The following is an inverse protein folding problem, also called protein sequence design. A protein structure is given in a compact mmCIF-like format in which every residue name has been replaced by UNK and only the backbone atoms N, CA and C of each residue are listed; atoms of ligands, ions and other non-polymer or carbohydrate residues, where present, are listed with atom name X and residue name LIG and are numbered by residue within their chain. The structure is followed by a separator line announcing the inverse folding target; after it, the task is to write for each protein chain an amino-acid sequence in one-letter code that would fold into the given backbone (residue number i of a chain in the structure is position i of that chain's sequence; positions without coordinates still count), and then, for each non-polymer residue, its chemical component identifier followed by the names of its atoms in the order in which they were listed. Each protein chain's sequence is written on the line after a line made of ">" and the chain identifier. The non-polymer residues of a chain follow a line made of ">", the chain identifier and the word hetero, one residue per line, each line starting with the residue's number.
data_IF_312856032113
#
_entry.id   IF_312856032113
#
_cell.length_a   1.000
_cell.length_b   1.000
_cell.length_c   1.000
_cell.angle_alpha   90.00
_cell.angle_beta   90.00
_cell.angle_gamma   90.00
#
_symmetry.space_group_name_H-M   'P 1'
#
loop_
_entity.id
_entity.type
_entity.pdbx_description
1 polymer ?
#
# COMPACT_ATOMS: atom_id res chain seq x y z
N UNK A 1 -52.86 40.55 21.91
CA UNK A 1 -52.15 38.62 21.88
C UNK A 1 -50.53 39.27 21.30
N UNK A 2 -49.47 39.82 21.88
CA UNK A 2 -48.18 39.64 21.34
C UNK A 2 -47.65 38.00 21.43
N UNK A 3 -48.08 37.90 20.00
CA UNK A 3 -47.06 36.30 19.92
C UNK A 3 -45.78 36.42 20.69
N UNK A 4 -45.68 35.27 21.80
CA UNK A 4 -44.45 34.87 22.71
C UNK A 4 -43.37 34.71 21.09
N UNK A 5 -42.66 35.75 20.92
CA UNK A 5 -41.59 35.09 19.91
C UNK A 5 -40.77 34.32 20.95
N UNK A 6 -40.57 32.94 20.19
CA UNK A 6 -39.53 31.52 20.94
C UNK A 6 -38.21 32.02 20.82
N UNK A 7 -37.70 32.81 21.53
CA UNK A 7 -36.74 33.05 21.81
C UNK A 7 -35.69 31.94 22.57
N UNK A 8 -34.74 31.64 21.68
CA UNK A 8 -33.93 30.53 21.44
C UNK A 8 -33.07 30.81 22.74
N UNK A 9 -32.48 29.88 23.13
CA UNK A 9 -31.67 29.67 24.49
C UNK A 9 -30.46 30.33 23.78
N UNK A 10 -30.10 31.27 22.98
CA UNK A 10 -28.49 31.92 22.82
C UNK A 10 -29.25 33.49 23.75
N UNK A 11 -27.93 33.68 24.63
CA UNK A 11 -27.86 34.65 25.33
C UNK A 11 -27.04 36.00 24.59
N UNK A 12 -26.56 35.95 23.40
CA UNK A 12 -25.61 36.63 22.65
C UNK A 12 -24.48 36.87 23.27
N UNK A 13 -23.98 36.21 23.76
CA UNK A 13 -22.75 36.07 24.61
C UNK A 13 -21.01 36.37 23.63
N UNK A 14 -21.56 36.13 22.03
CA UNK A 14 -20.78 36.23 21.38
C UNK A 14 -19.45 35.45 21.34
N UNK A 15 -19.10 34.66 22.16
CA UNK A 15 -18.07 34.03 21.98
C UNK A 15 -17.71 33.04 21.17
N UNK A 16 -18.87 32.67 20.68
CA UNK A 16 -18.66 31.63 19.81
C UNK A 16 -18.12 32.52 18.05
N UNK A 17 -18.07 33.65 17.84
CA UNK A 17 -17.93 34.63 16.56
C UNK A 17 -16.40 34.91 17.04
N UNK A 18 -15.71 35.18 18.15
CA UNK A 18 -14.60 35.32 18.90
C UNK A 18 -13.56 34.69 18.66
N UNK A 19 -14.27 33.11 19.36
CA UNK A 19 -13.17 32.28 18.51
C UNK A 19 -12.95 31.53 17.36
N UNK A 20 -14.05 31.90 16.29
CA UNK A 20 -14.15 31.61 14.95
C UNK A 20 -12.86 31.91 14.34
N UNK A 21 -12.01 31.32 13.87
CA UNK A 21 -10.37 31.48 13.09
C UNK A 21 -10.79 32.37 11.76
N UNK A 22 -12.18 32.08 11.31
CA UNK A 22 -12.35 32.50 9.96
C UNK A 22 -13.64 33.85 10.02
N UNK A 23 -13.93 33.90 11.41
CA UNK A 23 -14.43 35.56 11.66
C UNK A 23 -15.81 35.47 11.44
N UNK A 24 -16.43 34.00 11.29
CA UNK A 24 -18.16 34.24 10.90
C UNK A 24 -18.94 34.54 11.82
N UNK A 25 -20.82 34.48 11.85
CA UNK A 25 -21.06 34.38 13.09
C UNK A 25 -22.10 33.23 12.99
N UNK A 26 -22.12 32.09 13.51
CA UNK A 26 -22.67 31.02 13.08
C UNK A 26 -24.14 31.35 13.59
N UNK A 27 -24.59 32.31 14.54
CA UNK A 27 -25.94 32.38 14.95
C UNK A 27 -26.77 32.36 13.79
N UNK A 28 -26.27 33.24 12.77
CA UNK A 28 -26.84 33.50 11.38
C UNK A 28 -26.55 32.21 10.61
N UNK A 29 -26.40 30.80 11.06
CA UNK A 29 -26.70 29.86 10.68
C UNK A 29 -25.44 29.29 10.08
N UNK A 30 -25.31 28.56 9.24
CA UNK A 30 -24.08 27.42 8.34
C UNK A 30 -23.88 28.66 7.24
N UNK A 31 -22.37 28.91 7.12
CA UNK A 31 -21.55 30.06 6.22
C UNK A 31 -20.55 29.00 5.29
N UNK A 32 -21.02 29.43 4.13
CA UNK A 32 -19.59 28.52 3.44
C UNK A 32 -18.17 28.83 3.68
N UNK A 33 -17.69 29.59 4.04
CA UNK A 33 -16.70 30.01 5.06
C UNK A 33 -16.00 28.86 6.31
N UNK A 34 -17.12 28.14 6.82
CA UNK A 34 -16.97 27.34 8.14
C UNK A 34 -15.94 26.28 7.86
N UNK A 35 -14.86 26.35 8.42
CA UNK A 35 -13.74 25.03 8.11
C UNK A 35 -13.65 24.01 9.32
N UNK A 36 -15.01 23.95 9.70
CA UNK A 36 -15.21 23.07 10.34
C UNK A 36 -14.69 22.92 11.58
N UNK A 37 -13.76 23.65 12.40
CA UNK A 37 -13.13 23.45 13.92
C UNK A 37 -13.69 23.13 14.77
N UNK A 38 -14.87 22.92 14.69
CA UNK A 38 -15.80 23.19 16.27
C UNK A 38 -15.48 24.31 17.39
N UNK A 39 -14.13 25.00 16.89
CA UNK A 39 -14.37 26.03 18.85
C UNK A 39 -15.52 26.76 19.26
N UNK A 40 -16.13 27.20 18.26
CA UNK A 40 -17.45 27.69 18.68
C UNK A 40 -18.55 26.80 19.59
N UNK A 41 -18.94 25.53 19.18
CA UNK A 41 -19.07 24.55 20.13
C UNK A 41 -18.75 24.94 21.58
N UNK A 42 -17.31 24.28 21.50
CA UNK A 42 -16.85 24.61 22.89
C UNK A 42 -17.13 25.53 23.84
N UNK A 43 -16.93 26.87 22.80
CA UNK A 43 -16.59 28.01 23.83
C UNK A 43 -18.21 28.23 24.26
N UNK A 44 -19.60 27.64 23.06
CA UNK A 44 -21.45 27.71 23.48
C UNK A 44 -21.09 26.72 24.33
N UNK A 45 -20.54 25.47 24.45
CA UNK A 45 -21.15 24.46 25.94
C UNK A 45 -20.05 24.78 26.93
N UNK A 46 -19.52 25.65 27.13
CA UNK A 46 -18.63 26.33 28.67
C UNK A 46 -19.47 27.46 28.87
N UNK A 47 -20.31 27.96 28.33
CA UNK A 47 -20.76 29.22 28.60
C UNK A 47 -22.45 28.52 29.14
N UNK A 48 -22.91 27.37 28.11
CA UNK A 48 -24.48 27.07 29.03
C UNK A 48 -23.89 26.45 30.25
N UNK A 49 -22.95 25.67 30.08
CA UNK A 49 -22.53 24.84 31.73
C UNK A 49 -22.08 26.36 32.92
N UNK A 50 -21.93 27.11 32.48
CA UNK A 50 -22.16 28.60 33.19
C UNK A 50 -23.10 28.77 33.92
N UNK A 51 -24.15 28.58 33.03
CA UNK A 51 -25.57 29.55 33.05
C UNK A 51 -26.43 28.32 33.57
N UNK A 52 -26.00 26.84 33.78
CA UNK A 52 -27.07 26.14 33.95
C UNK A 52 -28.02 25.42 32.80
N UNK A 53 -27.72 25.88 31.69
CA UNK A 53 -28.33 25.67 30.73
C UNK A 53 -28.01 24.17 30.03
N UNK A 54 -28.85 23.33 29.04
CA UNK A 54 -28.37 22.69 28.54
C UNK A 54 -27.59 22.31 27.46
N UNK A 55 -26.33 21.63 27.16
CA UNK A 55 -25.25 21.74 25.82
C UNK A 55 -25.95 21.40 24.78
N UNK A 56 -25.12 21.75 23.74
CA UNK A 56 -25.52 21.11 22.26
C UNK A 56 -26.30 22.04 21.37
N UNK A 57 -26.51 23.74 21.69
CA UNK A 57 -27.05 24.47 21.45
C UNK A 57 -26.59 24.79 19.64
N UNK A 58 -25.42 24.90 20.11
CA UNK A 58 -24.26 25.00 18.39
C UNK A 58 -23.88 23.26 18.60
N UNK A 59 -24.81 22.26 17.50
CA UNK A 59 -24.11 21.00 16.79
C UNK A 59 -24.39 21.23 15.33
N UNK A 60 -23.65 19.73 15.19
CA UNK A 60 -23.84 19.13 14.07
C UNK A 60 -25.18 18.14 13.94
N UNK A 61 -26.02 18.99 12.73
CA UNK A 61 -27.09 18.27 12.76
C UNK A 61 -27.54 18.66 11.21
N UNK A 62 -28.61 17.32 10.88
CA UNK A 62 -28.92 18.38 9.36
C UNK A 62 -29.87 19.29 9.51
N UNK A 63 -30.86 19.96 8.28
CA UNK A 63 -31.41 21.25 8.09
C UNK A 63 -32.98 20.65 8.54
N UNK A 64 -33.08 19.58 7.74
CA UNK A 64 -34.17 18.80 8.12
C UNK A 64 -34.44 17.77 9.60
N UNK A 65 -33.33 17.47 10.28
CA UNK A 65 -33.42 17.42 11.63
C UNK A 65 -33.69 18.51 12.32
N UNK A 66 -32.93 19.77 12.18
CA UNK A 66 -33.61 20.47 13.00
C UNK A 66 -35.28 21.13 12.90
N UNK A 67 -35.40 21.44 11.56
CA UNK A 67 -36.87 21.67 10.88
C UNK A 67 -38.07 20.67 11.78
N UNK A 68 -37.81 19.50 11.72
CA UNK A 68 -38.34 18.38 12.06
C UNK A 68 -38.88 17.76 13.26
N UNK A 69 -37.62 18.59 14.31
CA UNK A 69 -36.93 18.07 15.86
C UNK A 69 -36.52 16.38 15.70
N UNK A 70 -36.16 16.34 14.85
CA UNK A 70 -35.92 14.25 14.41
C UNK A 70 -34.45 14.35 15.20
N UNK A 71 -34.11 13.42 16.24
CA UNK A 71 -32.59 13.49 16.69
C UNK A 71 -31.84 12.81 15.61
N UNK A 72 -30.78 12.87 15.29
CA UNK A 72 -30.03 11.76 14.60
C UNK A 72 -29.94 10.48 14.47
N UNK A 73 -30.40 9.76 13.24
CA UNK A 73 -30.29 8.34 13.18
C UNK A 73 -29.74 7.90 12.10
N UNK A 74 -29.10 6.86 12.40
CA UNK A 74 -28.37 5.73 11.61
C UNK A 74 -29.41 5.25 10.14
N UNK A 75 -29.25 5.90 9.29
CA UNK A 75 -30.25 5.98 8.12
C UNK A 75 -29.10 4.53 7.42
N UNK A 76 -30.44 4.06 6.44
CA UNK A 76 -30.03 2.92 5.75
C UNK A 76 -28.30 3.53 4.65
N UNK A 77 -28.48 4.50 4.08
CA UNK A 77 -27.58 5.33 3.31
C UNK A 77 -26.66 5.08 4.05
N UNK A 78 -26.73 5.45 5.25
CA UNK A 78 -25.43 5.81 6.36
C UNK A 78 -25.06 4.09 6.38
N UNK A 79 -25.54 3.01 6.63
CA UNK A 79 -25.03 1.99 7.19
C UNK A 79 -24.41 1.45 5.53
N UNK A 80 -25.06 1.65 3.89
CA UNK A 80 -24.28 0.85 3.43
C UNK A 80 -22.68 1.68 3.35
N UNK A 81 -22.94 3.30 3.05
CA UNK A 81 -21.34 3.55 3.10
C UNK A 81 -20.57 3.14 4.14
N UNK A 82 -20.82 2.90 5.07
CA UNK A 82 -20.22 2.16 6.59
C UNK A 82 -19.63 0.83 6.44
N UNK A 83 -20.53 0.03 5.51
CA UNK A 83 -20.03 -1.51 5.17
C UNK A 83 -19.02 -1.18 3.81
N UNK A 84 -19.56 -0.41 3.29
CA UNK A 84 -18.49 -0.54 1.67
C UNK A 84 -16.98 0.15 2.70
N UNK A 85 -17.13 0.66 3.45
CA UNK A 85 -15.71 1.53 4.00
C UNK A 85 -15.14 0.64 4.42
N UNK A 86 -15.94 -0.31 5.36
CA UNK A 86 -14.97 -1.35 6.21
C UNK A 86 -14.83 -2.21 5.23
N UNK A 87 -15.38 -2.53 3.98
CA UNK A 87 -14.89 -3.32 2.85
C UNK A 87 -13.95 -3.00 2.35
N UNK A 88 -13.76 -2.21 2.03
CA UNK A 88 -12.50 -1.22 0.99
C UNK A 88 -11.65 -1.23 2.22
N UNK A 89 -11.52 -1.10 3.18
CA UNK A 89 -10.51 -0.83 4.15
C UNK A 89 -9.88 -1.90 4.51
N UNK A 90 -10.52 -3.24 4.78
CA UNK A 90 -10.23 -4.43 5.04
C UNK A 90 -9.66 -4.97 3.48
N UNK A 91 -10.20 -4.93 2.32
CA UNK A 91 -9.10 -5.18 1.46
C UNK A 91 -8.04 -4.35 1.29
N UNK A 92 -7.58 -3.26 1.61
CA UNK A 92 -6.35 -2.72 1.56
C UNK A 92 -5.80 -2.98 2.86
N UNK A 93 -5.75 -3.71 3.70
CA UNK A 93 -5.52 -4.25 4.81
C UNK A 93 -4.66 -5.95 4.61
N UNK A 94 -5.56 -6.01 3.61
CA UNK A 94 -5.15 -7.75 3.19
C UNK A 94 -4.17 -7.19 2.17
N UNK A 95 -4.25 -6.54 1.20
CA UNK A 95 -2.89 -6.18 0.28
C UNK A 95 -1.94 -5.45 1.06
N UNK A 96 -2.13 -4.83 1.72
CA UNK A 96 -0.83 -4.13 2.19
C UNK A 96 0.07 -5.35 3.03
N UNK A 97 -0.70 -6.34 4.05
CA UNK A 97 -0.07 -7.31 4.72
C UNK A 97 -0.02 -8.60 3.10
N UNK A 98 -0.34 -8.93 2.00
CA UNK A 98 0.08 -9.68 1.25
C UNK A 98 1.40 -8.85 0.53
N UNK A 99 1.76 -7.95 0.99
CA UNK A 99 3.19 -7.43 0.14
C UNK A 99 4.08 -7.85 0.61
N UNK A 100 5.05 -8.20 -0.88
CA UNK A 100 6.28 -9.23 -0.97
C UNK A 100 7.64 -7.45 -0.78
N UNK A 101 8.09 -8.03 0.62
CA UNK A 101 9.50 -7.39 1.12
C UNK A 101 10.25 -7.26 -0.23
N UNK A 102 10.82 -8.16 -0.82
CA UNK A 102 11.93 -8.10 -1.83
C UNK A 102 11.43 -8.27 -3.51
N UNK A 103 11.15 -7.59 -4.43
CA UNK A 103 10.78 -7.72 -5.75
C UNK A 103 11.78 -7.77 -6.64
N UNK A 104 11.98 -8.86 -7.27
CA UNK A 104 12.77 -9.33 -8.56
C UNK A 104 12.70 -9.41 -9.82
N UNK A 105 13.48 -8.59 -10.56
CA UNK A 105 13.17 -9.20 -12.31
C UNK A 105 14.59 -9.79 -12.77
N UNK A 106 14.09 -10.89 -13.49
CA UNK A 106 15.67 -11.39 -14.22
C UNK A 106 15.22 -11.09 -15.84
N UNK A 107 15.73 -10.61 -16.60
CA UNK A 107 16.22 -10.53 -17.74
C UNK A 107 17.60 -11.10 -18.91
N UNK A 108 16.98 -11.50 -19.28
CA UNK A 108 17.93 -12.14 -20.42
C UNK A 108 18.71 -10.84 -21.15
N UNK A 109 20.14 -11.02 -21.47
CA UNK A 109 20.99 -10.78 -21.66
C UNK A 109 20.55 -10.51 -23.97
N UNK A 110 20.67 -9.44 -24.30
CA UNK A 110 19.94 -9.55 -25.66
C UNK A 110 21.37 -9.87 -26.17
N UNK A 111 21.07 -10.27 -27.55
CA UNK A 111 22.58 -10.40 -27.95
C UNK A 111 23.03 -11.87 -28.17
N UNK A 112 23.42 -12.49 -27.09
CA UNK A 112 23.77 -13.75 -27.05
C UNK A 112 22.49 -14.89 -26.68
N UNK A 113 22.06 -15.56 -27.72
CA UNK A 113 21.20 -16.90 -27.46
C UNK A 113 21.65 -18.03 -26.27
N UNK A 114 22.83 -18.40 -26.50
CA UNK A 114 23.97 -19.25 -25.90
C UNK A 114 24.92 -19.71 -25.88
N UNK A 115 25.54 -20.13 -25.05
CA UNK A 115 27.16 -20.25 -24.88
C UNK A 115 27.08 -21.80 -24.81
N UNK A 116 28.17 -22.69 -25.54
CA UNK A 116 28.79 -23.69 -25.17
C UNK A 116 29.83 -23.67 -23.93
N UNK A 117 29.81 -24.45 -22.93
CA UNK A 117 31.32 -24.62 -21.95
C UNK A 117 31.52 -26.11 -21.88
N UNK A 118 32.70 -25.97 -22.51
CA UNK A 118 32.95 -27.23 -23.35
C UNK A 118 32.00 -28.53 -23.98
N UNK A 119 32.10 -29.21 -23.77
CA UNK A 119 31.60 -30.98 -24.44
C UNK A 119 30.14 -30.48 -24.47
N UNK A 120 29.41 -30.53 -22.81
CA UNK A 120 28.33 -31.39 -22.46
C UNK A 120 27.40 -30.02 -21.89
N UNK A 121 27.86 -28.83 -21.55
CA UNK A 121 27.07 -28.17 -21.41
C UNK A 121 26.75 -26.41 -21.52
N UNK A 122 25.59 -25.84 -21.48
CA UNK A 122 25.12 -24.86 -22.17
C UNK A 122 24.63 -23.52 -20.67
N UNK A 123 25.39 -22.37 -21.25
CA UNK A 123 25.35 -21.05 -20.70
C UNK A 123 24.57 -20.38 -20.87
N UNK A 124 23.95 -19.88 -20.21
CA UNK A 124 22.82 -18.25 -20.59
C UNK A 124 23.37 -17.27 -19.51
N UNK A 125 23.37 -16.20 -20.03
CA UNK A 125 23.92 -14.87 -19.34
C UNK A 125 22.27 -14.16 -18.81
N UNK A 126 21.98 -13.81 -17.73
CA UNK A 126 21.13 -12.97 -16.98
C UNK A 126 21.78 -11.98 -16.36
N UNK A 127 20.94 -11.00 -16.69
CA UNK A 127 20.67 -9.96 -15.63
C UNK A 127 19.37 -10.03 -14.61
N UNK A 128 20.12 -9.93 -12.96
CA UNK A 128 18.92 -9.61 -11.97
C UNK A 128 19.00 -8.26 -11.71
N UNK A 129 17.48 -7.47 -11.55
CA UNK A 129 17.53 -6.48 -10.55
C UNK A 129 16.64 -6.78 -9.21
N UNK A 130 16.98 -6.48 -8.14
CA UNK A 130 16.29 -6.40 -7.00
C UNK A 130 15.78 -5.57 -6.63
N UNK A 131 14.95 -5.03 -5.90
CA UNK A 131 14.20 -4.15 -5.14
C UNK A 131 14.03 -4.75 -3.90
N UNK A 132 14.75 -4.09 -2.94
CA UNK A 132 15.09 -4.20 -1.16
C UNK A 132 13.67 -2.54 -0.75
N UNK A 133 12.23 -3.53 -0.58
CA UNK A 133 11.41 -2.65 -0.37
C UNK A 133 10.74 -2.71 1.71
N UNK A 134 12.00 -3.27 1.98
CA UNK A 134 12.14 -3.09 3.41
C UNK A 134 13.56 -1.87 4.54
N UNK A 135 13.22 -1.85 5.51
CA UNK A 135 13.92 -0.47 6.12
C UNK A 135 15.49 -1.72 7.04
N UNK A 136 15.39 -2.74 5.95
CA UNK A 136 16.88 -3.60 6.56
C UNK A 136 17.31 -4.06 5.18
N UNK A 137 19.28 -4.17 5.82
CA UNK A 137 19.88 -4.79 4.63
C UNK A 137 19.70 -6.41 4.91
N UNK A 138 19.72 -6.43 3.63
CA UNK A 138 19.71 -7.94 3.91
C UNK A 138 20.56 -8.74 2.49
N UNK A 139 21.11 -9.34 2.69
CA UNK A 139 22.33 -10.21 1.71
C UNK A 139 21.44 -11.49 1.13
N UNK A 140 21.08 -11.34 -0.24
CA UNK A 140 20.48 -12.46 -1.08
C UNK A 140 21.41 -13.22 -1.94
N UNK A 141 20.80 -14.59 -1.76
CA UNK A 141 21.92 -15.37 -2.55
C UNK A 141 20.94 -16.00 -3.39
N UNK A 142 21.17 -16.67 -4.80
CA UNK A 142 20.48 -17.00 -6.14
C UNK A 142 20.37 -18.66 -5.88
N UNK A 143 19.69 -19.39 -5.67
CA UNK A 143 19.56 -20.76 -6.21
C UNK A 143 18.66 -20.90 -6.92
N UNK A 144 19.27 -22.20 -8.08
CA UNK A 144 18.30 -22.84 -9.15
C UNK A 144 17.66 -23.69 -8.22
N UNK A 145 16.12 -23.62 -8.80
CA UNK A 145 14.74 -24.60 -8.14
C UNK A 145 14.34 -25.57 -8.85
N UNK A 146 13.40 -26.83 -8.54
CA UNK A 146 13.59 -27.95 -9.51
C UNK A 146 14.05 -28.89 -10.36
N UNK A 147 13.76 -29.20 -11.05
CA UNK A 147 14.72 -30.28 -11.40
C UNK A 147 15.98 -29.75 -12.37
N UNK A 148 15.98 -28.25 -12.55
CA UNK A 148 17.10 -27.73 -13.37
C UNK A 148 18.25 -27.41 -11.86
N UNK A 149 17.58 -27.10 -10.50
CA UNK A 149 18.53 -27.01 -9.61
C UNK A 149 19.22 -28.61 -8.83
N UNK A 150 18.70 -29.46 -9.49
CA UNK A 150 19.60 -31.02 -9.16
C UNK A 150 21.28 -31.03 -10.00
N UNK A 151 20.50 -30.32 -11.03
CA UNK A 151 21.77 -30.73 -12.59
C UNK A 151 22.50 -28.70 -12.44
N UNK A 152 21.89 -28.20 -13.07
CA UNK A 152 22.39 -27.00 -12.77
C UNK A 152 23.31 -25.68 -12.10
N UNK A 153 24.44 -25.16 -12.28
CA UNK A 153 24.92 -24.23 -11.28
C UNK A 153 24.61 -22.86 -11.58
N UNK A 154 24.57 -22.02 -10.59
CA UNK A 154 24.63 -20.30 -10.92
C UNK A 154 25.59 -19.89 -11.26
N UNK A 155 26.55 -19.13 -11.45
CA UNK A 155 27.85 -18.37 -11.42
C UNK A 155 27.60 -17.21 -11.54
N UNK A 156 27.68 -16.14 -10.12
CA UNK A 156 27.57 -14.98 -10.29
C UNK A 156 28.89 -14.49 -11.07
N UNK A 157 28.46 -13.01 -11.70
CA UNK A 157 29.94 -12.13 -11.83
C UNK A 157 29.96 -11.34 -10.98
N UNK A 158 31.57 -11.08 -10.70
CA UNK A 158 32.16 -10.23 -9.55
C UNK A 158 31.91 -10.54 -8.07
N UNK A 159 30.77 -10.75 -8.18
CA UNK A 159 30.16 -10.77 -6.51
C UNK A 159 29.66 -12.29 -6.12
N UNK A 160 29.55 -13.38 -4.62
CA UNK A 160 28.89 -14.01 -4.65
C UNK A 160 27.39 -14.34 -4.32
N UNK A 161 27.22 -12.69 -3.38
CA UNK A 161 26.29 -12.64 -2.89
C UNK A 161 25.66 -11.49 -3.29
N UNK A 162 24.34 -10.77 -3.33
CA UNK A 162 23.88 -9.40 -3.76
C UNK A 162 23.71 -8.60 -2.46
N UNK A 163 24.23 -7.68 -2.19
CA UNK A 163 23.74 -7.53 -0.85
C UNK A 163 23.02 -5.92 -0.98
N UNK A 164 21.77 -6.41 -0.64
CA UNK A 164 20.73 -5.18 -0.66
C UNK A 164 21.19 -4.53 0.38
N UNK A 165 20.72 -2.96 0.12
CA UNK A 165 20.94 -1.77 1.40
C UNK A 165 18.94 -1.96 1.54
N UNK A 166 19.02 -1.23 2.32
CA UNK A 166 17.65 -0.84 2.77
C UNK A 166 16.94 0.30 2.07
N UNK A 167 15.72 -0.18 1.69
CA UNK A 167 15.26 1.03 0.29
C UNK A 167 15.74 1.34 -0.60
N UNK A 168 16.72 0.01 -1.53
CA UNK A 168 17.62 0.11 -2.61
C UNK A 168 17.71 -0.56 -3.71
N UNK A 169 18.12 -0.69 -4.42
CA UNK A 169 18.03 -1.92 -5.58
C UNK A 169 19.34 -2.46 -5.97
N UNK A 170 19.86 -3.79 -6.12
CA UNK A 170 20.95 -4.01 -6.62
C UNK A 170 20.51 -4.81 -8.09
N UNK A 171 21.34 -4.79 -8.69
CA UNK A 171 21.25 -5.12 -10.06
C UNK A 171 23.09 -5.68 -10.40
N UNK A 172 22.40 -7.14 -11.03
CA UNK A 172 23.69 -8.34 -10.94
C UNK A 172 23.85 -9.14 -12.24
N UNK A 173 25.26 -9.32 -12.79
CA UNK A 173 24.54 -10.54 -13.87
C UNK A 173 25.18 -11.66 -13.14
N UNK A 174 24.52 -12.90 -14.19
CA UNK A 174 25.06 -14.29 -13.75
C UNK A 174 24.76 -15.41 -14.95
N UNK A 175 25.57 -15.87 -14.89
CA UNK A 175 25.29 -17.12 -15.73
C UNK A 175 24.72 -18.18 -14.90
N UNK A 176 23.65 -19.19 -15.70
CA UNK A 176 23.18 -20.50 -15.57
C UNK A 176 23.97 -21.36 -16.53
N UNK A 177 24.16 -22.59 -16.00
CA UNK A 177 25.36 -23.76 -16.22
C UNK A 177 24.33 -24.71 -16.54
N UNK A 178 23.93 -25.41 -17.71
CA UNK A 178 22.85 -26.24 -17.57
C UNK A 178 23.39 -27.78 -18.17
N UNK A 179 23.90 -28.90 -17.94
CA UNK A 179 23.69 -30.03 -19.14
C UNK A 179 23.57 -30.31 -20.50
N UNK A 180 23.59 -30.27 -21.71
CA UNK A 180 23.36 -30.00 -22.49
C UNK A 180 22.36 -31.70 -23.13
N UNK A 181 22.36 -32.20 -21.47
CA UNK A 181 20.58 -33.63 -21.95
C UNK A 181 19.65 -33.25 -21.20
N UNK A 182 19.82 -31.88 -20.26
CA UNK A 182 18.56 -31.61 -19.38
C UNK A 182 17.81 -30.15 -20.66
N UNK A 183 18.51 -29.60 -21.61
CA UNK A 183 17.96 -28.96 -22.54
C UNK A 183 17.15 -29.53 -23.77
N UNK A 184 15.87 -29.70 -23.59
CA UNK A 184 15.53 -30.54 -24.68
C UNK A 184 14.63 -29.88 -25.38
N UNK A 185 14.22 -28.22 -25.20
CA UNK A 185 13.78 -27.74 -26.09
C UNK A 185 14.40 -26.49 -26.04
N UNK A 186 13.91 -25.12 -27.24
CA UNK A 186 14.27 -23.65 -27.60
C UNK A 186 14.34 -23.04 -26.47
N UNK A 187 13.00 -22.90 -25.85
CA UNK A 187 13.12 -22.59 -24.81
C UNK A 187 12.40 -23.43 -23.37
N UNK A 188 13.18 -23.30 -22.57
CA UNK A 188 12.87 -24.22 -21.13
C UNK A 188 13.08 -23.19 -19.62
N UNK A 189 11.58 -23.17 -19.48
CA UNK A 189 11.03 -22.84 -18.28
C UNK A 189 12.15 -23.18 -16.86
N UNK A 190 13.11 -22.02 -16.10
CA UNK A 190 13.66 -22.27 -15.29
C UNK A 190 13.19 -21.49 -13.85
N UNK A 191 13.07 -21.76 -13.15
CA UNK A 191 12.63 -21.53 -11.84
C UNK A 191 14.28 -20.67 -10.78
N UNK A 192 14.25 -19.90 -10.28
CA UNK A 192 15.54 -19.41 -9.55
C UNK A 192 14.47 -18.77 -8.73
N UNK A 193 15.05 -19.26 -7.24
CA UNK A 193 14.79 -19.11 -6.25
C UNK A 193 15.74 -18.12 -5.70
N UNK A 194 15.00 -16.70 -4.82
CA UNK A 194 15.74 -15.45 -3.96
C UNK A 194 16.01 -16.15 -2.34
N UNK A 195 17.07 -16.11 -1.94
CA UNK A 195 16.94 -16.53 -0.30
C UNK A 195 17.50 -15.58 0.49
N UNK A 196 17.30 -15.42 1.72
CA UNK A 196 17.87 -14.47 2.63
C UNK A 196 18.67 -15.60 3.40
N UNK A 197 19.37 -16.19 3.71
CA UNK A 197 19.97 -17.24 4.71
C UNK A 197 19.41 -18.76 3.99
N UNK A 198 18.69 -19.57 4.91
CA UNK A 198 17.42 -20.44 4.28
C UNK A 198 15.99 -20.43 4.33
N UNK A 199 15.59 -19.12 4.22
CA UNK A 199 14.53 -18.36 3.87
C UNK A 199 14.34 -18.14 2.58
N UNK A 200 13.38 -18.87 2.04
CA UNK A 200 12.97 -18.62 0.53
C UNK A 200 11.94 -17.20 0.89
N UNK A 201 12.21 -16.00 0.11
CA UNK A 201 11.79 -14.86 -0.15
C UNK A 201 10.85 -15.11 -1.79
N UNK A 202 11.82 -14.91 -2.47
CA UNK A 202 10.38 -15.20 -3.49
C UNK A 202 11.32 -16.23 -4.67
N UNK A 203 10.41 -16.67 -5.93
CA UNK A 203 10.57 -17.55 -6.79
C UNK A 203 10.05 -16.60 -8.25
N UNK A 204 11.67 -16.68 -8.74
CA UNK A 204 11.64 -15.83 -10.27
C UNK A 204 11.45 -17.05 -11.39
N UNK A 205 10.60 -16.60 -12.17
CA UNK A 205 10.90 -17.79 -13.83
C UNK A 205 10.99 -17.17 -14.73
N UNK A 206 12.06 -17.53 -15.53
CA UNK A 206 12.70 -17.19 -17.09
C UNK A 206 12.66 -18.48 -17.64
N UNK A 207 12.92 -17.26 -18.88
CA UNK A 207 13.57 -18.90 -20.33
C UNK A 207 14.53 -18.82 -20.35
N UNK A 208 15.48 -20.11 -20.06
CA UNK A 208 16.81 -20.87 -20.69
C UNK A 208 16.49 -21.21 -22.45
N UNK A 209 17.23 -20.26 -22.99
CA UNK A 209 17.34 -20.66 -24.67
C UNK A 209 18.46 -22.07 -24.81
N UNK A 210 18.06 -22.80 -25.33
CA UNK A 210 18.39 -23.85 -26.13
C UNK A 210 18.83 -23.95 -27.33
N UNK A 211 19.54 -24.71 -27.85
CA UNK A 211 19.49 -25.13 -29.07
C UNK A 211 19.10 -25.20 -30.26
N UNK A 212 18.76 -24.61 -31.55
CA UNK A 212 17.60 -25.15 -32.80
C UNK A 212 17.86 -26.48 -33.06
N UNK A 213 17.09 -27.33 -32.66
CA UNK A 213 17.45 -28.90 -33.28
C UNK A 213 16.75 -29.61 -32.20
N UNK A 214 15.97 -30.63 -32.19
CA UNK A 214 15.85 -32.21 -31.89
C UNK A 214 17.18 -32.65 -32.20
N UNK A 215 17.95 -33.08 -30.52
CA UNK A 215 18.93 -34.46 -30.57
C UNK A 215 18.78 -35.55 -30.52
#
# INVERSE_FOLDING_TARGET
>A
QIAEINTGDCIDFFQCVKVCPTGIDIRNGTQMECVGCTACIDACNKMMVAIHKPKGLIRYASENGITEGKKLRYTGRMKFYTVLLILLSGILALLLISRKDIDGTIIRTKGMVYQERGTDSLSNLFNIKVINKTIKDMPVTLRLEGDAGNTGKIELIGATDIHLKQEDQASGSFFVVLPRKFVNSRKLKIKIGLYHGDKKITTLTTNFAGPFGKF
#
